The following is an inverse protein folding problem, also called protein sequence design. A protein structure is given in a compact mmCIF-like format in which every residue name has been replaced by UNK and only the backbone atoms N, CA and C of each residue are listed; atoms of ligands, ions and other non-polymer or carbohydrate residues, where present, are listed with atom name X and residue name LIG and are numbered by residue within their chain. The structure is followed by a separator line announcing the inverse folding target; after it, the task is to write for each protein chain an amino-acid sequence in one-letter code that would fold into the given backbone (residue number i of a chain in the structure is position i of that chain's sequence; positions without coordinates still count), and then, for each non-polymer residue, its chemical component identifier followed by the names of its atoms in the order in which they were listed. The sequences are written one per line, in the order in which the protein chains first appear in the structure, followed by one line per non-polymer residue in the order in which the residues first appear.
data_IF_617937217413
#
_entry.id   IF_617937217413
#
_cell.length_a   1.000
_cell.length_b   1.000
_cell.length_c   1.000
_cell.angle_alpha   90.00
_cell.angle_beta   90.00
_cell.angle_gamma   90.00
#
_symmetry.space_group_name_H-M   'P 1'
#
loop_
_entity.id
_entity.type
_entity.pdbx_description
1 polymer ?
#
# COMPACT_ATOMS: atom_id res chain seq x y z
N UNK A 1 1.43 23.45 7.87
CA UNK A 1 3.10 22.61 7.53
C UNK A 1 1.76 21.66 6.48
N UNK A 2 1.78 22.67 4.92
CA UNK A 2 1.35 21.19 3.75
C UNK A 2 3.05 20.68 3.68
N UNK A 3 2.24 19.44 3.73
CA UNK A 3 3.13 18.08 3.32
C UNK A 3 3.06 18.09 1.42
N UNK A 4 3.26 19.00 0.90
CA UNK A 4 3.64 19.07 -0.59
C UNK A 4 4.47 17.66 -1.01
N UNK A 5 3.93 16.35 -0.79
CA UNK A 5 4.89 15.19 -1.70
C UNK A 5 4.89 15.13 -3.14
N UNK A 6 6.28 16.05 -2.59
CA UNK A 6 6.93 16.63 -4.05
C UNK A 6 7.08 15.16 -5.11
N UNK A 7 6.28 15.05 -5.93
CA UNK A 7 6.29 14.46 -7.16
C UNK A 7 7.26 14.21 -8.25
N UNK A 8 8.44 13.74 -7.97
CA UNK A 8 9.69 14.18 -8.47
C UNK A 8 9.01 13.36 -9.79
N UNK A 9 8.86 14.31 -10.90
CA UNK A 9 8.71 13.50 -12.21
C UNK A 9 10.44 13.47 -12.98
N UNK A 10 10.49 11.92 -12.55
CA UNK A 10 11.69 11.22 -12.87
C UNK A 10 10.93 10.61 -14.98
N UNK A 11 11.93 10.77 -15.74
CA UNK A 11 11.64 10.10 -17.56
C UNK A 11 11.69 8.86 -17.42
N UNK A 12 12.04 8.28 -16.23
CA UNK A 12 11.89 6.49 -16.29
C UNK A 12 10.68 6.04 -15.57
N UNK A 13 10.06 6.91 -15.01
CA UNK A 13 8.57 6.40 -14.35
C UNK A 13 7.88 6.13 -16.00
N UNK A 14 7.62 6.33 -16.95
CA UNK A 14 6.38 5.89 -18.22
C UNK A 14 7.41 4.64 -18.85
N UNK A 15 8.49 4.51 -18.17
CA UNK A 15 8.90 3.18 -19.21
C UNK A 15 8.49 1.68 -18.09
N UNK A 16 8.14 2.36 -16.98
CA UNK A 16 8.11 0.85 -15.94
C UNK A 16 6.71 0.46 -16.34
N UNK A 17 5.79 0.65 -16.92
CA UNK A 17 4.67 0.57 -17.10
C UNK A 17 4.33 -0.64 -18.37
N UNK A 18 5.44 -0.14 -19.53
CA UNK A 18 5.31 -0.43 -20.37
C UNK A 18 5.70 -1.92 -20.82
N UNK A 19 6.03 -2.61 -19.89
CA UNK A 19 6.88 -4.25 -19.16
C UNK A 19 5.33 -5.08 -18.80
N UNK A 20 4.32 -4.61 -18.16
CA UNK A 20 3.31 -5.38 -17.73
C UNK A 20 3.68 -5.64 -16.49
N UNK A 21 4.86 -5.68 -15.75
CA UNK A 21 5.38 -6.08 -14.53
C UNK A 21 4.40 -5.45 -13.34
N UNK A 22 3.84 -7.26 -12.86
CA UNK A 22 3.10 -6.63 -11.56
C UNK A 22 3.69 -5.91 -10.61
N UNK A 23 5.13 -5.75 -10.37
CA UNK A 23 5.64 -5.61 -9.59
C UNK A 23 6.26 -3.93 -9.53
N UNK A 24 5.73 -3.49 -10.65
CA UNK A 24 5.86 -1.87 -10.63
C UNK A 24 4.18 -1.51 -10.50
N UNK A 25 3.45 -2.11 -10.78
CA UNK A 25 1.78 -2.17 -10.43
C UNK A 25 1.92 -1.55 -8.97
N UNK A 26 2.30 -2.50 -8.36
CA UNK A 26 2.42 -2.01 -6.44
C UNK A 26 3.34 -1.09 -6.66
N UNK A 27 4.06 -0.68 -6.88
CA UNK A 27 4.76 0.67 -6.80
C UNK A 27 3.24 2.42 -6.75
N UNK A 28 2.73 1.74 -8.22
CA UNK A 28 1.70 2.93 -8.68
C UNK A 28 0.66 2.79 -7.06
N UNK A 29 -0.08 1.44 -6.87
CA UNK A 29 -0.72 1.36 -5.68
C UNK A 29 -0.64 1.86 -4.60
N UNK A 30 0.94 1.81 -3.96
CA UNK A 30 1.33 2.41 -3.13
C UNK A 30 0.86 3.73 -3.10
N UNK A 31 1.73 4.70 -4.05
CA UNK A 31 1.28 6.12 -4.40
C UNK A 31 -0.51 6.63 -4.11
N UNK A 32 -0.74 5.63 -4.88
CA UNK A 32 -2.14 5.88 -4.63
C UNK A 32 -3.04 6.02 -3.18
N UNK A 33 -2.51 5.25 -2.61
CA UNK A 33 -2.82 4.66 -1.40
C UNK A 33 -2.60 6.07 -0.26
N UNK A 34 -1.04 6.78 -0.57
CA UNK A 34 -0.59 7.75 -0.18
C UNK A 34 -1.71 9.03 -0.35
N UNK A 35 -2.16 8.81 -1.58
CA UNK A 35 -3.22 10.35 -1.68
C UNK A 35 -4.54 9.81 -1.09
N UNK A 36 -4.86 8.65 -1.21
CA UNK A 36 -6.02 8.06 0.00
C UNK A 36 -5.84 8.69 1.39
N UNK A 37 -4.55 8.06 1.55
CA UNK A 37 -4.54 8.73 2.98
C UNK A 37 -4.90 10.16 3.21
N UNK A 38 -3.94 10.76 2.65
CA UNK A 38 -3.63 12.20 2.71
C UNK A 38 -5.99 12.78 2.60
N UNK A 39 -5.93 11.93 2.05
CA UNK A 39 -8.10 12.52 1.87
C UNK A 39 -8.67 12.28 2.85
N UNK A 40 -8.08 10.73 3.57
CA UNK A 40 -9.64 10.34 4.30
C UNK A 40 -8.92 10.25 5.56
N UNK A 41 -7.06 10.40 5.80
CA UNK A 41 -6.32 9.83 7.20
C UNK A 41 -6.64 8.52 7.90
N UNK A 42 -6.87 8.12 6.80
CA UNK A 42 -7.43 6.09 6.80
C UNK A 42 -6.57 5.66 5.92
N UNK A 43 -6.34 4.35 5.91
CA UNK A 43 -5.94 3.53 4.55
C UNK A 43 -7.05 2.48 3.69
N UNK A 44 -6.86 2.62 2.30
CA UNK A 44 -8.33 1.68 2.21
C UNK A 44 -8.05 0.42 2.84
N UNK A 45 -9.71 -0.17 3.20
CA UNK A 45 -10.60 -1.35 3.40
C UNK A 45 -9.46 -1.84 4.99
N UNK A 46 -8.96 -0.47 5.71
CA UNK A 46 -9.01 -0.49 6.97
C UNK A 46 -10.49 -0.72 7.63
N UNK A 47 -10.68 -1.47 8.41
CA UNK A 47 -11.97 -1.22 8.89
C UNK A 47 -12.19 0.02 10.16
N UNK A 48 -12.83 0.61 9.41
CA UNK A 48 -13.48 1.89 10.01
C UNK A 48 -14.15 1.36 11.91
N UNK A 49 -13.24 1.50 12.49
CA UNK A 49 -13.56 1.29 13.88
C UNK A 49 -14.11 3.27 14.42
N UNK A 50 -15.11 3.31 14.19
CA UNK A 50 -15.67 4.99 14.67
C UNK A 50 -15.50 4.69 16.00
N UNK A 51 -14.83 4.50 17.15
CA UNK A 51 -14.37 4.38 18.56
C UNK A 51 -14.86 6.11 19.00
N UNK A 52 -15.42 6.47 18.66
CA UNK A 52 -16.37 7.69 18.93
C UNK A 52 -17.83 7.71 17.98
N UNK A 53 -18.46 6.78 17.30
CA UNK A 53 -19.35 6.68 16.87
C UNK A 53 -19.74 6.92 14.88
N UNK A 54 -21.24 6.20 14.41
CA UNK A 54 -22.14 5.71 15.30
C UNK A 54 -22.46 4.76 14.92
N UNK A 55 -23.23 3.61 15.71
CA UNK A 55 -23.11 2.13 15.14
C UNK A 55 -22.79 1.33 16.34
N UNK A 56 -21.52 1.16 16.79
CA UNK A 56 -21.10 0.30 17.95
C UNK A 56 -21.40 0.94 19.67
N UNK A 57 -22.35 0.25 19.83
CA UNK A 57 -22.84 0.74 21.67
C UNK A 57 -21.62 0.13 22.17
N UNK A 58 -20.69 0.92 23.36
CA UNK A 58 -20.29 0.09 24.35
C UNK A 58 -21.03 -0.08 25.57
N UNK A 59 -21.59 -1.15 25.29
CA UNK A 59 -22.27 -1.69 27.06
C UNK A 59 -21.14 -1.43 28.28
N UNK A 60 -21.42 -1.20 29.08
CA UNK A 60 -20.69 -1.14 30.33
C UNK A 60 -21.12 -2.39 30.71
N UNK A 61 -20.04 -3.76 30.28
CA UNK A 61 -20.28 -4.67 31.46
C UNK A 61 -19.77 -4.48 32.56
N UNK A 62 -19.74 -4.95 33.85
CA UNK A 62 -19.87 -5.26 35.06
C UNK A 62 -19.61 -6.60 35.44
N UNK A 63 -18.07 -6.75 35.08
CA UNK A 63 -17.45 -8.14 35.45
C UNK A 63 -16.98 -8.52 34.21
N UNK A 64 -15.16 -8.67 34.44
CA UNK A 64 -14.15 -9.97 33.61
C UNK A 64 -14.32 -10.17 32.25
N UNK A 65 -13.33 -10.51 31.71
CA UNK A 65 -12.41 -11.35 30.59
C UNK A 65 -12.65 -11.74 29.69
N UNK A 66 -13.59 -11.66 28.52
CA UNK A 66 -13.55 -11.96 27.57
C UNK A 66 -14.00 -11.07 26.43
N UNK A 67 -12.96 -9.96 25.71
CA UNK A 67 -12.96 -9.39 24.69
C UNK A 67 -13.47 -9.75 23.41
N UNK A 68 -15.29 -9.90 23.45
CA UNK A 68 -15.63 -10.92 22.19
C UNK A 68 -15.97 -9.89 21.12
N UNK A 69 -14.65 -9.57 20.17
CA UNK A 69 -15.20 -8.71 19.34
C UNK A 69 -15.73 -9.64 17.92
N UNK A 70 -17.15 -9.69 18.04
CA UNK A 70 -18.28 -10.11 16.85
C UNK A 70 -18.06 -9.18 15.57
N UNK A 71 -17.45 -9.39 14.68
CA UNK A 71 -17.21 -9.00 13.18
C UNK A 71 -18.51 -9.95 12.57
N UNK A 72 -19.06 -9.39 11.36
CA UNK A 72 -19.42 -9.47 10.28
C UNK A 72 -20.76 -8.74 9.75
N UNK A 73 -20.16 -7.61 8.87
CA UNK A 73 -20.80 -7.16 7.84
C UNK A 73 -19.95 -7.03 6.46
N UNK A 74 -20.13 -7.91 5.73
CA UNK A 74 -19.15 -8.35 4.61
C UNK A 74 -19.51 -7.05 3.67
N UNK A 75 -19.67 -6.11 3.55
CA UNK A 75 -19.79 -4.61 3.03
C UNK A 75 -18.95 -3.30 2.74
N UNK A 76 -18.22 -3.71 3.98
CA UNK A 76 -17.11 -2.73 3.87
C UNK A 76 -15.95 -2.96 2.53
N UNK A 77 -15.52 -3.59 2.28
CA UNK A 77 -14.33 -3.79 1.03
C UNK A 77 -15.07 -2.99 -0.33
N UNK A 78 -16.47 -3.04 0.10
CA UNK A 78 -16.88 -2.34 -1.77
C UNK A 78 -17.35 -1.02 -1.53
N UNK A 79 -16.96 -0.46 -0.65
CA UNK A 79 -17.39 1.35 0.08
C UNK A 79 -16.13 2.10 -0.60
N UNK A 80 -14.68 1.63 -0.53
CA UNK A 80 -13.36 2.32 -0.89
C UNK A 80 -12.84 1.73 -1.99
N UNK A 81 -13.21 0.98 -2.93
CA UNK A 81 -12.45 0.54 -3.91
C UNK A 81 -12.37 1.78 -5.38
N UNK A 82 -14.17 2.86 -4.78
CA UNK A 82 -14.29 3.71 -6.26
C UNK A 82 -13.18 4.77 -6.09
N UNK A 83 -13.26 5.04 -4.80
CA UNK A 83 -12.55 6.52 -4.00
C UNK A 83 -11.34 6.11 -4.22
N UNK A 84 -10.31 4.46 -4.16
CA UNK A 84 -8.88 4.24 -4.00
C UNK A 84 -8.42 4.20 -6.07
N UNK A 85 -10.18 4.07 -6.58
CA UNK A 85 -9.52 4.08 -7.91
C UNK A 85 -9.41 5.40 -9.12
N UNK A 86 -9.88 5.95 -8.19
CA UNK A 86 -10.66 7.71 -8.44
C UNK A 86 -8.59 8.32 -8.07
N UNK A 87 -7.85 8.26 -7.06
CA UNK A 87 -6.54 8.36 -6.76
C UNK A 87 -6.02 7.70 -7.28
N UNK A 88 -5.86 6.25 -8.03
CA UNK A 88 -4.79 5.59 -8.58
C UNK A 88 -5.32 6.60 -10.36
N UNK A 89 -6.24 6.67 -10.76
CA UNK A 89 -6.12 7.68 -11.67
C UNK A 89 -5.62 9.14 -11.96
N UNK A 90 -5.78 9.43 -10.60
CA UNK A 90 -5.00 10.74 -10.18
C UNK A 90 -3.78 10.90 -10.71
N UNK A 91 -3.05 9.75 -9.99
CA UNK A 91 -1.81 9.84 -9.90
C UNK A 91 -1.26 9.33 -10.73
N UNK A 92 -1.64 8.48 -12.27
CA UNK A 92 -1.59 7.99 -13.35
C UNK A 92 -1.77 9.29 -14.37
N UNK A 93 -2.37 9.98 -14.02
CA UNK A 93 -3.02 11.38 -14.91
C UNK A 93 -1.82 12.54 -14.67
N UNK A 94 -1.24 12.51 -13.15
CA UNK A 94 0.20 12.89 -13.00
C UNK A 94 1.39 13.06 -13.88
N UNK A 95 1.71 11.91 -14.14
CA UNK A 95 2.70 11.04 -14.76
C UNK A 95 2.55 10.89 -16.15
N UNK A 96 1.13 11.25 -16.62
CA UNK A 96 1.02 10.74 -18.06
C UNK A 96 1.10 9.09 -18.77
N UNK A 97 0.07 8.40 -17.56
CA UNK A 97 0.27 7.13 -18.21
C UNK A 97 -1.44 6.89 -18.15
N UNK A 98 -1.55 5.54 -19.30
CA UNK A 98 -3.33 5.35 -18.93
C UNK A 98 -3.85 5.04 -17.84
N UNK A 99 -5.02 5.03 -17.60
CA UNK A 99 -5.16 4.68 -16.54
C UNK A 99 -5.57 2.59 -16.68
N UNK A 100 -5.39 2.67 -17.85
CA UNK A 100 -5.70 0.95 -18.28
C UNK A 100 -4.32 0.29 -18.07
N UNK A 101 -3.21 1.03 -17.27
CA UNK A 101 -2.01 -0.16 -16.89
C UNK A 101 -2.33 -0.48 -15.66
N UNK A 102 -2.97 -0.14 -15.07
CA UNK A 102 -3.66 -1.08 -13.52
C UNK A 102 -4.87 -1.78 -13.54
N UNK A 103 -4.68 -2.83 -13.52
CA UNK A 103 -6.02 -3.82 -13.07
C UNK A 103 -7.14 -3.29 -12.09
N UNK A 104 -8.22 -3.92 -12.18
CA UNK A 104 -9.43 -3.18 -11.21
C UNK A 104 -9.03 -4.25 -10.32
N UNK A 105 -8.54 -5.68 -10.53
CA UNK A 105 -8.36 -6.70 -9.32
C UNK A 105 -6.65 -6.11 -8.68
N UNK A 106 -5.92 -5.55 -8.93
CA UNK A 106 -5.09 -4.78 -7.80
C UNK A 106 -5.86 -4.18 -7.12
N UNK A 107 -6.51 -3.20 -7.30
CA UNK A 107 -6.98 -2.00 -7.02
C UNK A 107 -7.85 -3.04 -5.36
N UNK A 108 -8.41 -3.77 -6.03
CA UNK A 108 -9.59 -4.47 -5.20
C UNK A 108 -8.51 -5.18 -3.49
N UNK A 109 -7.30 -5.87 -4.26
CA UNK A 109 -6.15 -6.37 -3.64
C UNK A 109 -5.70 -5.63 -2.51
N UNK A 110 -6.00 -4.09 -2.78
CA UNK A 110 -5.07 -2.96 -1.73
C UNK A 110 -5.95 -3.14 -1.11
N UNK A 111 -7.43 -2.94 -1.22
CA UNK A 111 -8.44 -2.65 -0.31
C UNK A 111 -8.66 -4.17 0.38
N UNK A 112 -8.32 -5.01 0.17
CA UNK A 112 -8.56 -6.41 0.98
C UNK A 112 -7.63 -6.81 1.65
N UNK A 113 -5.97 -6.01 1.34
CA UNK A 113 -4.65 -6.07 2.19
C UNK A 113 -4.89 -5.05 3.73
N UNK A 114 -5.98 -3.94 3.25
CA UNK A 114 -6.11 -3.95 4.91
C UNK A 114 -5.06 -3.03 5.43
N UNK A 115 -4.36 -2.43 4.56
CA UNK A 115 -2.47 -2.16 5.35
C UNK A 115 -2.37 -2.96 5.69
N UNK A 116 -2.70 -4.29 6.17
CA UNK A 116 -1.79 -5.35 7.34
C UNK A 116 -0.24 -5.53 6.96
N UNK A 117 0.23 -5.90 8.11
CA UNK A 117 1.31 -6.29 7.92
C UNK A 117 1.85 -7.68 8.23
N UNK A 118 1.97 -8.54 7.36
CA UNK A 118 2.00 -10.18 7.83
C UNK A 118 3.79 -10.04 7.92
N UNK A 119 3.69 -10.29 9.28
CA UNK A 119 5.33 -11.32 9.43
C UNK A 119 6.12 -11.43 8.91
N UNK A 120 6.12 -12.76 7.87
CA UNK A 120 6.68 -13.58 7.07
C UNK A 120 7.18 -12.64 6.08
N UNK A 121 6.30 -11.90 5.23
CA UNK A 121 6.97 -10.26 4.77
C UNK A 121 7.91 -9.42 5.42
N UNK A 122 7.24 -9.28 6.36
CA UNK A 122 7.96 -8.38 7.14
C UNK A 122 9.35 -8.68 7.53
N UNK A 123 9.62 -10.43 8.20
CA UNK A 123 11.00 -10.63 8.62
C UNK A 123 11.70 -10.87 6.96
N UNK A 124 11.61 -10.94 5.57
CA UNK A 124 12.19 -10.81 4.27
C UNK A 124 12.34 -9.82 4.48
N UNK A 125 11.56 -8.69 4.81
CA UNK A 125 12.25 -7.18 4.38
C UNK A 125 13.26 -6.68 5.26
N UNK A 126 13.19 -7.39 6.33
CA UNK A 126 13.92 -6.95 7.33
C UNK A 126 15.53 -7.57 6.73
N UNK A 127 15.16 -8.78 6.59
CA UNK A 127 16.84 -9.69 5.79
C UNK A 127 17.41 -9.01 5.04
N UNK A 128 16.69 -7.94 3.47
CA UNK A 128 17.15 -7.53 2.96
C UNK A 128 17.74 -6.44 3.38
N UNK A 129 16.66 -5.47 4.17
CA UNK A 129 17.11 -4.42 4.10
C UNK A 129 18.44 -4.23 5.38
N UNK A 130 18.48 -5.26 6.35
CA UNK A 130 19.52 -5.73 7.02
C UNK A 130 20.95 -5.60 5.99
N UNK A 131 20.68 -6.61 4.73
CA UNK A 131 22.23 -7.10 4.20
C UNK A 131 22.76 -5.58 3.53
N UNK A 132 21.15 -4.98 2.91
CA UNK A 132 21.92 -3.69 2.16
C UNK A 132 22.29 -2.74 2.74
N UNK A 133 22.01 -2.25 4.59
CA UNK A 133 22.67 -1.72 5.26
C UNK A 133 24.27 -2.52 6.31
N UNK A 134 24.77 -3.89 5.88
CA UNK A 134 25.87 -3.91 6.11
C UNK A 134 26.71 -3.73 4.75
N UNK A 135 25.74 -3.86 3.51
CA UNK A 135 26.94 -3.41 2.32
C UNK A 135 27.35 -1.88 2.17
N UNK A 136 26.44 -1.16 2.85
CA UNK A 136 27.15 0.14 2.77
C UNK A 136 27.97 0.71 3.94
N UNK A 137 27.78 -0.08 5.50
CA UNK A 137 28.98 0.35 6.34
C UNK A 137 30.10 -0.54 5.84
N UNK A 138 30.05 -1.88 5.56
CA UNK A 138 31.51 -2.54 5.34
C UNK A 138 32.29 -1.54 3.76
N UNK A 139 31.54 -1.39 3.09
CA UNK A 139 31.99 -0.73 1.93
C UNK A 139 31.92 -2.33 0.63
N UNK A 140 31.46 -2.90 1.55
CA UNK A 140 31.88 -4.46 0.49
C UNK A 140 30.09 -4.81 -0.20
N UNK A 141 30.79 -5.39 -1.26
CA UNK A 141 29.53 -5.82 -2.64
C UNK A 141 28.81 -4.05 -2.91
N UNK A 142 27.90 -4.46 -4.05
CA UNK A 142 27.03 -3.63 -4.46
C UNK A 142 26.02 -3.41 -3.78
N UNK A 143 25.13 -1.79 -3.45
CA UNK A 143 24.17 -1.93 -3.00
C UNK A 143 22.87 -1.51 -3.98
N UNK A 144 21.84 -2.05 -3.97
CA UNK A 144 20.63 -1.80 -4.78
C UNK A 144 20.69 -0.51 -5.28
N UNK A 145 20.72 -0.15 -6.55
CA UNK A 145 20.41 1.25 -7.17
C UNK A 145 18.56 1.66 -6.73
N UNK A 146 18.69 2.37 -6.10
CA UNK A 146 17.08 3.11 -5.55
C UNK A 146 16.13 2.60 -4.99
N UNK A 147 15.54 1.32 -5.89
CA UNK A 147 14.15 0.71 -5.27
C UNK A 147 14.19 -0.68 -5.54
N UNK A 148 13.62 -1.73 -4.51
CA UNK A 148 13.52 -2.44 -4.37
C UNK A 148 12.24 -2.75 -4.04
N UNK A 149 11.28 -3.84 -4.71
CA UNK A 149 9.79 -4.21 -4.49
C UNK A 149 9.82 -5.36 -4.85
N UNK A 150 9.54 -5.98 -3.43
CA UNK A 150 9.12 -7.64 -3.06
C UNK A 150 7.44 -7.62 -3.20
N UNK A 151 7.13 -8.84 -4.40
CA UNK A 151 5.49 -9.36 -4.53
C UNK A 151 5.80 -10.32 -3.82
N UNK A 152 5.00 -10.17 -2.58
CA UNK A 152 4.71 -11.83 -1.74
C UNK A 152 3.42 -12.79 -2.66
N UNK A 153 2.56 -12.33 -3.44
CA UNK A 153 1.94 -13.04 -4.12
C UNK A 153 2.35 -13.58 -5.22
N UNK A 154 3.16 -13.39 -6.14
CA UNK A 154 3.63 -14.43 -6.95
C UNK A 154 5.46 -14.78 -6.56
N UNK A 155 5.71 -14.53 -5.24
CA UNK A 155 7.24 -14.68 -4.53
C UNK A 155 8.55 -14.22 -5.68
N UNK A 156 7.73 -12.96 -6.49
CA UNK A 156 8.87 -12.43 -7.01
C UNK A 156 9.62 -10.98 -6.44
N UNK A 157 10.75 -10.74 -6.74
CA UNK A 157 11.45 -8.75 -6.83
C UNK A 157 12.03 -8.59 -7.82
N UNK A 158 11.90 -7.53 -8.20
CA UNK A 158 12.26 -6.59 -9.01
C UNK A 158 12.86 -5.34 -8.74
N UNK A 159 14.09 -4.58 -9.25
CA UNK A 159 14.56 -3.21 -8.83
C UNK A 159 14.53 -2.18 -9.67
N UNK A 160 14.42 -1.49 -9.29
CA UNK A 160 14.14 -0.26 -10.29
C UNK A 160 14.58 1.32 -10.56
N UNK A 161 15.06 2.05 -11.21
CA UNK A 161 15.72 3.35 -10.86
C UNK A 161 15.02 4.16 -11.60
N UNK A 162 14.48 4.96 -10.53
CA UNK A 162 13.83 6.33 -10.79
C UNK A 162 14.48 7.26 -11.04
#
# INVERSE_FOLDING_TARGET
MEVTVGYCRSPAQGRMLDDGDLVAVQYVLFRAADVFYAKLRRYPGTCFVPALGPGLYLAPHENSDRLFVFRVDDDEEESDFPILKECVACVLAGWGVPASAVADEHVREMCRAGNSELHVVAALMGGIAAQEVIKVITRQYVPVNNTCIFDGLNSTSSCFKF
#
